data_IF_470114835838
#
_entry.id   IF_470114835838
#
_cell.length_a   1.000
_cell.length_b   1.000
_cell.length_c   1.000
_cell.angle_alpha   90.00
_cell.angle_beta   90.00
_cell.angle_gamma   90.00
#
_symmetry.space_group_name_H-M   'P 1'
#
loop_
_entity.id
_entity.type
_entity.pdbx_description
1 polymer ?
#
# COMPACT_ATOMS: atom_id res chain seq x y z
N UNK A 1 -27.19 2.41 37.58
CA UNK A 1 -26.52 1.82 38.95
C UNK A 1 -26.24 0.64 38.73
N UNK A 2 -25.70 -0.11 38.02
CA UNK A 2 -25.25 -1.80 38.44
C UNK A 2 -23.72 -1.66 38.66
N UNK A 3 -23.18 -2.65 39.57
CA UNK A 3 -22.21 -2.45 40.75
C UNK A 3 -21.06 -3.45 40.04
N UNK A 4 -19.87 -2.46 40.17
CA UNK A 4 -18.20 -3.46 40.07
C UNK A 4 -18.53 -4.72 40.39
N UNK A 5 -17.63 -5.52 40.13
CA UNK A 5 -16.96 -7.13 40.27
C UNK A 5 -15.38 -6.86 39.71
N UNK A 6 -14.79 -6.90 40.86
CA UNK A 6 -13.23 -7.76 41.03
C UNK A 6 -12.86 -8.58 40.09
N UNK A 7 -11.50 -8.14 39.91
CA UNK A 7 -10.14 -8.74 38.81
C UNK A 7 -10.01 -10.01 39.71
N UNK A 8 -9.43 -11.00 39.08
CA UNK A 8 -9.44 -12.64 39.21
C UNK A 8 -7.51 -13.00 38.91
N UNK A 9 -6.88 -12.86 39.56
CA UNK A 9 -5.45 -13.13 39.25
C UNK A 9 -4.16 -13.04 40.19
N UNK A 10 -3.99 -13.55 40.80
CA UNK A 10 -2.85 -13.82 41.96
C UNK A 10 -1.64 -12.61 41.54
N UNK A 11 -0.70 -11.98 42.75
CA UNK A 11 0.62 -11.26 42.94
C UNK A 11 1.33 -13.00 42.88
N UNK A 12 2.80 -12.64 42.35
CA UNK A 12 3.66 -13.37 43.36
C UNK A 12 4.37 -12.28 43.21
N UNK A 13 5.03 -12.34 44.67
CA UNK A 13 5.95 -11.47 45.42
C UNK A 13 7.69 -12.34 45.12
N UNK A 14 8.48 -11.25 44.60
CA UNK A 14 9.65 -11.07 45.42
C UNK A 14 9.90 -9.81 45.93
N UNK A 15 10.06 -9.41 46.90
CA UNK A 15 11.47 -9.07 47.95
C UNK A 15 11.88 -8.12 47.09
N UNK A 16 13.13 -7.33 47.72
CA UNK A 16 12.95 -6.91 49.15
C UNK A 16 13.38 -5.29 49.06
N UNK A 17 13.39 -4.64 50.41
CA UNK A 17 14.19 -3.73 51.01
C UNK A 17 14.27 -2.19 50.10
N UNK A 18 13.86 -1.27 51.19
CA UNK A 18 14.20 0.21 51.68
C UNK A 18 13.25 0.57 51.25
N UNK A 19 12.69 1.37 52.93
CA UNK A 19 12.02 2.26 53.28
C UNK A 19 12.16 3.80 52.99
N UNK A 20 11.36 5.13 52.46
CA UNK A 20 11.93 5.88 53.29
C UNK A 20 12.14 7.06 52.18
N UNK A 21 11.41 8.32 52.61
CA UNK A 21 11.92 9.65 52.23
C UNK A 21 10.98 10.75 51.37
N UNK A 22 9.83 11.25 51.50
CA UNK A 22 9.28 12.43 50.37
C UNK A 22 10.00 13.24 51.42
N UNK A 23 10.47 14.39 51.18
CA UNK A 23 9.55 15.49 50.44
C UNK A 23 10.32 16.42 49.43
N UNK A 24 9.39 16.84 48.62
CA UNK A 24 9.61 18.00 48.20
C UNK A 24 9.69 18.13 46.72
N UNK A 25 8.84 18.67 45.66
CA UNK A 25 9.34 19.06 44.41
C UNK A 25 10.70 19.31 43.61
N UNK A 26 10.17 18.24 42.73
CA UNK A 26 11.45 18.51 41.45
C UNK A 26 10.88 18.58 40.02
N UNK A 27 10.43 19.18 39.68
CA UNK A 27 10.12 19.66 38.12
C UNK A 27 10.67 18.97 37.60
N UNK A 28 11.36 17.74 36.97
CA UNK A 28 12.14 16.90 36.32
C UNK A 28 11.92 16.92 35.14
N UNK A 29 12.33 17.16 34.38
CA UNK A 29 12.19 16.90 32.82
C UNK A 29 12.23 15.24 31.93
N UNK A 30 11.59 14.50 32.50
CA UNK A 30 11.42 12.67 32.38
C UNK A 30 10.06 13.16 31.67
N UNK A 31 9.33 13.76 31.99
CA UNK A 31 7.25 13.43 31.13
C UNK A 31 7.45 13.34 30.04
N UNK A 32 7.80 13.97 29.50
CA UNK A 32 8.34 14.78 28.11
C UNK A 32 7.98 13.75 26.60
N UNK A 33 9.12 12.40 27.52
CA UNK A 33 9.11 11.65 26.48
C UNK A 33 8.61 10.12 26.34
N UNK A 34 8.29 10.26 27.61
CA UNK A 34 6.88 9.50 27.68
C UNK A 34 5.59 8.96 27.14
N UNK A 35 4.97 10.56 27.10
CA UNK A 35 3.66 11.00 26.18
C UNK A 35 3.77 11.06 24.82
N UNK A 36 5.26 11.59 24.33
CA UNK A 36 5.00 11.10 23.34
C UNK A 36 5.58 10.17 21.82
N UNK A 37 6.30 9.19 22.93
CA UNK A 37 6.40 7.54 22.53
C UNK A 37 5.03 6.98 22.55
N UNK A 38 4.03 7.41 23.32
CA UNK A 38 2.78 6.07 23.57
C UNK A 38 1.64 7.21 22.72
N UNK A 39 1.73 8.55 22.63
CA UNK A 39 1.08 9.27 21.55
C UNK A 39 1.24 9.21 20.19
N UNK A 40 2.53 8.05 19.50
CA UNK A 40 2.62 7.73 18.74
C UNK A 40 2.47 6.56 18.62
N UNK A 41 2.41 5.79 18.97
CA UNK A 41 1.75 4.25 18.85
C UNK A 41 0.74 4.54 18.71
N UNK A 42 -0.07 5.25 20.13
CA UNK A 42 -1.50 5.39 20.42
C UNK A 42 -2.22 6.15 18.53
N UNK A 43 -1.96 7.18 17.99
CA UNK A 43 -2.30 7.35 16.84
C UNK A 43 -1.79 6.48 15.72
N UNK A 44 -0.62 5.42 15.81
CA UNK A 44 -0.79 4.26 14.83
C UNK A 44 -1.65 3.22 15.16
N UNK A 45 -1.88 3.03 16.67
CA UNK A 45 -3.07 2.26 16.58
C UNK A 45 -4.87 2.63 16.99
N UNK A 46 -4.92 4.14 17.17
CA UNK A 46 -6.08 4.41 17.19
C UNK A 46 -6.87 4.62 15.48
N UNK A 47 -5.44 4.96 14.71
CA UNK A 47 -5.48 4.73 13.33
C UNK A 47 -5.36 3.24 12.42
N UNK A 48 -6.35 2.76 13.14
CA UNK A 48 -6.96 1.92 12.36
C UNK A 48 -8.18 1.79 10.96
N UNK A 49 -7.28 3.24 10.62
CA UNK A 49 -8.43 3.26 9.35
C UNK A 49 -7.69 2.32 8.33
N UNK A 50 -8.47 1.21 7.77
CA UNK A 50 -8.05 0.32 6.75
C UNK A 50 -6.77 0.89 6.29
N UNK A 51 -5.39 0.90 5.62
CA UNK A 51 -4.79 1.22 5.05
C UNK A 51 -4.74 1.77 3.69
N UNK A 52 -5.86 2.58 3.41
CA UNK A 52 -6.28 2.53 2.03
C UNK A 52 -5.10 3.04 0.83
N UNK A 53 -5.34 2.03 -0.28
CA UNK A 53 -4.53 1.64 -0.97
C UNK A 53 -4.75 2.29 -2.46
N UNK A 54 -3.77 2.67 -3.35
CA UNK A 54 -3.88 2.68 -4.92
C UNK A 54 -3.47 1.50 -5.67
N UNK A 55 -4.74 0.99 -6.03
CA UNK A 55 -4.95 0.04 -7.00
C UNK A 55 -4.41 0.06 -8.67
N UNK A 56 -3.52 -0.65 -9.05
CA UNK A 56 -3.11 -0.22 -9.89
C UNK A 56 -3.50 -2.11 -10.59
N UNK A 57 -4.37 -2.16 -12.30
CA UNK A 57 -4.96 -3.11 -13.00
C UNK A 57 -4.37 -3.50 -14.34
N UNK A 58 -4.08 -4.59 -14.49
CA UNK A 58 -3.61 -5.22 -15.65
C UNK A 58 -4.75 -6.34 -16.15
N UNK A 59 -4.29 -6.88 -17.14
CA UNK A 59 -4.99 -8.73 -17.65
C UNK A 59 -4.62 -9.58 -16.35
N UNK A 60 -2.87 -10.17 -16.31
CA UNK A 60 -2.48 -10.98 -15.78
C UNK A 60 -1.95 -11.00 -14.53
N UNK A 61 -1.70 -9.51 -14.23
CA UNK A 61 -0.94 -9.09 -13.49
C UNK A 61 0.75 -9.59 -13.10
N UNK A 62 1.13 -9.62 -14.27
CA UNK A 62 2.57 -10.15 -14.14
C UNK A 62 3.60 -9.34 -14.95
N UNK A 63 2.99 -8.37 -15.89
CA UNK A 63 3.64 -7.30 -16.52
C UNK A 63 3.41 -5.60 -15.36
N UNK A 64 2.68 -5.05 -16.21
CA UNK A 64 2.40 -4.20 -16.59
C UNK A 64 1.57 -3.66 -14.84
N UNK A 65 0.67 -3.71 -14.27
CA UNK A 65 0.45 -3.61 -12.75
C UNK A 65 1.53 -3.68 -11.74
N UNK A 66 2.11 -4.76 -11.93
CA UNK A 66 3.31 -4.69 -10.85
C UNK A 66 4.98 -4.22 -11.24
N UNK A 67 4.71 -3.50 -12.43
CA UNK A 67 5.63 -2.41 -12.88
C UNK A 67 5.38 -1.17 -12.46
N UNK A 68 3.83 -0.68 -12.41
CA UNK A 68 3.03 0.88 -11.76
C UNK A 68 3.23 0.60 -10.40
N UNK A 69 3.05 -0.83 -9.71
CA UNK A 69 2.97 -0.49 -7.81
C UNK A 69 4.61 -0.31 -7.82
N UNK A 70 5.41 -1.25 -8.58
CA UNK A 70 6.94 -0.72 -8.25
C UNK A 70 7.48 0.30 -8.34
N UNK A 71 6.82 1.04 -9.57
CA UNK A 71 7.22 2.53 -9.45
C UNK A 71 6.72 3.66 -8.40
N UNK A 72 5.71 2.57 -8.00
CA UNK A 72 4.72 4.19 -7.21
C UNK A 72 5.73 4.26 -5.74
N UNK A 73 5.96 2.77 -5.58
CA UNK A 73 7.27 2.95 -4.58
C UNK A 73 7.96 3.35 -4.87
N UNK A 74 8.99 3.00 -5.50
CA UNK A 74 10.39 3.70 -5.99
C UNK A 74 10.78 5.20 -5.83
N UNK A 75 9.25 5.72 -6.42
CA UNK A 75 9.41 7.17 -6.87
C UNK A 75 8.55 7.78 -5.20
N UNK A 76 8.95 7.35 -4.34
CA UNK A 76 8.05 7.66 -2.79
C UNK A 76 6.68 7.78 -2.68
N UNK A 77 6.05 7.22 -3.40
CA UNK A 77 4.36 7.60 -3.46
C UNK A 77 3.72 7.14 -2.47
N UNK A 78 3.98 6.03 -1.61
CA UNK A 78 3.55 6.05 -0.15
C UNK A 78 4.07 7.31 0.60
N UNK A 79 4.59 7.30 0.92
CA UNK A 79 5.22 8.33 1.80
C UNK A 79 4.67 9.93 1.24
N UNK A 80 4.45 10.14 0.20
CA UNK A 80 4.46 11.38 -0.68
C UNK A 80 2.62 11.32 -0.59
N UNK A 81 1.88 10.38 -0.72
CA UNK A 81 0.14 10.29 -0.75
C UNK A 81 -0.31 9.70 0.71
N UNK A 82 0.80 9.03 1.48
CA UNK A 82 -0.26 8.40 2.53
C UNK A 82 -0.76 7.07 2.05
N UNK A 83 -0.91 6.54 1.10
CA UNK A 83 -1.01 5.69 0.17
C UNK A 83 -0.73 4.50 0.15
N UNK A 84 -1.18 3.29 0.50
CA UNK A 84 -0.50 1.80 -0.02
C UNK A 84 -0.15 1.23 -1.35
N UNK A 85 0.60 1.24 -2.15
CA UNK A 85 0.49 0.62 -3.75
C UNK A 85 -0.02 -0.92 -3.60
N UNK A 86 -0.61 -1.09 -4.26
CA UNK A 86 -0.84 -2.64 -4.70
C UNK A 86 -1.22 -2.75 -6.47
N UNK A 87 -1.10 -4.00 -6.65
CA UNK A 87 -1.84 -4.64 -7.91
C UNK A 87 -2.56 -5.66 -8.26
N UNK A 88 -3.34 -5.75 -8.76
CA UNK A 88 -4.19 -7.10 -9.02
C UNK A 88 -4.30 -7.42 -10.87
N UNK A 89 -4.98 -8.10 -11.24
CA UNK A 89 -4.90 -8.88 -12.28
C UNK A 89 -6.52 -9.30 -12.93
N UNK A 90 -7.25 -8.85 -13.87
CA UNK A 90 -8.31 -9.31 -14.15
C UNK A 90 -9.22 -10.54 -14.64
N UNK A 91 -7.68 -11.37 -15.19
CA UNK A 91 -7.52 -12.47 -15.87
C UNK A 91 -6.51 -13.49 -15.22
N UNK A 92 -6.56 -13.83 -14.23
CA UNK A 92 -5.15 -14.08 -13.61
C UNK A 92 -5.72 -15.92 -13.13
N UNK A 93 -4.80 -16.52 -12.57
CA UNK A 93 -5.27 -17.85 -11.80
C UNK A 93 -4.53 -17.50 -10.06
N UNK A 94 -3.36 -16.26 -10.22
CA UNK A 94 -2.70 -15.75 -9.31
C UNK A 94 -1.73 -16.58 -8.63
N UNK A 95 -0.38 -16.30 -8.17
CA UNK A 95 0.65 -16.72 -7.22
C UNK A 95 2.06 -16.70 -8.54
N UNK A 96 1.49 -16.46 -10.20
CA UNK A 96 2.93 -16.30 -10.96
C UNK A 96 3.71 -15.18 -10.96
N UNK A 97 4.56 -15.19 -10.49
CA UNK A 97 5.91 -14.19 -10.40
C UNK A 97 5.67 -13.25 -11.50
N UNK A 98 6.29 -12.07 -11.42
CA UNK A 98 6.38 -11.34 -12.92
C UNK A 98 7.40 -11.86 -14.05
N UNK A 99 7.06 -11.14 -15.17
CA UNK A 99 8.13 -11.96 -16.37
C UNK A 99 8.76 -11.03 -15.94
N UNK A 100 10.14 -11.96 -16.37
CA UNK A 100 11.55 -11.25 -16.14
C UNK A 100 12.21 -10.41 -16.98
N UNK A 101 11.64 -9.94 -18.43
CA UNK A 101 11.46 -8.81 -18.53
C UNK A 101 10.79 -7.25 -17.91
N UNK A 102 9.73 -7.56 -17.39
CA UNK A 102 9.10 -6.51 -16.71
C UNK A 102 9.69 -6.56 -15.17
N UNK A 103 10.69 -7.57 -14.60
CA UNK A 103 11.42 -6.90 -13.59
C UNK A 103 12.84 -6.49 -13.88
N UNK A 104 13.51 -6.85 -15.38
CA UNK A 104 14.62 -5.93 -15.90
C UNK A 104 14.43 -4.72 -16.18
N UNK A 105 12.93 -4.54 -16.85
CA UNK A 105 12.85 -3.13 -17.12
C UNK A 105 12.58 -2.14 -15.98
N UNK A 106 12.21 -3.10 -15.01
CA UNK A 106 11.44 -2.05 -13.72
C UNK A 106 13.27 -1.78 -13.03
N UNK A 107 13.58 -2.74 -12.84
CA UNK A 107 15.18 -2.53 -11.95
C UNK A 107 16.07 -1.17 -12.77
N UNK A 108 15.77 -1.25 -13.62
CA UNK A 108 16.65 -0.35 -14.89
C UNK A 108 15.93 0.87 -14.49
N UNK A 109 14.68 1.04 -13.86
CA UNK A 109 14.24 2.15 -13.17
C UNK A 109 14.06 2.81 -11.82
N UNK A 110 14.59 1.59 -11.16
CA UNK A 110 14.87 1.77 -9.79
C UNK A 110 13.80 0.98 -8.94
N UNK A 111 13.26 0.13 -9.60
CA UNK A 111 11.97 -0.44 -8.55
C UNK A 111 12.53 -2.18 -8.95
N UNK A 112 12.62 -2.71 -7.51
CA UNK A 112 12.60 -4.45 -7.64
C UNK A 112 11.49 -5.40 -7.27
N UNK A 113 10.59 -5.56 -8.56
CA UNK A 113 9.66 -6.36 -8.44
C UNK A 113 9.54 -8.05 -8.68
N UNK A 114 10.93 -8.36 -8.54
CA UNK A 114 11.42 -9.58 -8.38
C UNK A 114 10.29 -10.46 -7.37
N UNK A 115 10.13 -10.16 -6.69
CA UNK A 115 9.52 -10.88 -5.35
C UNK A 115 7.96 -10.61 -5.81
N UNK A 116 7.20 -9.75 -6.65
CA UNK A 116 5.91 -10.02 -6.55
C UNK A 116 5.44 -11.23 -7.63
N UNK A 117 4.28 -11.49 -6.67
CA UNK A 117 2.93 -12.76 -7.39
C UNK A 117 1.83 -12.55 -7.57
N UNK A 118 1.33 -12.46 -8.91
CA UNK A 118 0.21 -12.24 -9.08
C UNK A 118 -0.80 -12.30 -7.94
N UNK A 119 -1.94 -11.30 -8.43
CA UNK A 119 -2.97 -11.58 -7.66
C UNK A 119 -4.74 -11.28 -8.09
N UNK A 120 -5.30 -12.46 -8.68
CA UNK A 120 -6.73 -12.05 -8.94
C UNK A 120 -7.29 -10.65 -8.17
N UNK A 121 -7.63 -10.34 -9.19
CA UNK A 121 -8.91 -8.97 -8.53
C UNK A 121 -10.30 -9.75 -8.03
N UNK A 122 -10.72 -9.01 -6.55
CA UNK A 122 -11.75 -9.69 -5.82
C UNK A 122 -11.96 -8.34 -5.04
N UNK A 123 -13.34 -8.88 -4.81
CA UNK A 123 -13.57 -7.17 -4.00
C UNK A 123 -13.37 -7.08 -2.51
N UNK A 124 -12.24 -7.80 -2.10
CA UNK A 124 -12.13 -7.52 -0.80
C UNK A 124 -10.46 -6.06 -1.16
N UNK A 125 -10.36 -6.52 -2.53
CA UNK A 125 -9.19 -5.86 -2.83
C UNK A 125 -9.53 -4.57 -2.99
N UNK A 126 -10.45 -4.03 -3.89
CA UNK A 126 -11.56 -3.42 -4.57
C UNK A 126 -11.86 -2.50 -2.97
N UNK A 127 -12.30 -2.74 -1.59
CA UNK A 127 -13.08 -2.21 -1.05
C UNK A 127 -11.85 -1.33 0.24
N UNK A 128 -10.67 -1.68 -0.37
CA UNK A 128 -9.89 -1.00 0.32
C UNK A 128 -9.28 -0.18 -0.83
N UNK A 129 -9.12 0.16 -1.91
CA UNK A 129 -8.95 0.79 -3.11
C UNK A 129 -9.36 1.81 -2.51
N UNK A 130 -8.66 3.20 -2.79
CA UNK A 130 -9.14 4.69 -2.48
C UNK A 130 -9.06 4.98 -4.15
N UNK A 131 -8.42 4.59 -5.31
CA UNK A 131 -7.58 4.91 -6.27
C UNK A 131 -7.82 3.58 -7.04
N UNK A 132 -8.24 4.04 -8.12
CA UNK A 132 -7.83 2.15 -9.03
C UNK A 132 -7.40 2.72 -10.50
N UNK A 133 -6.82 2.46 -10.78
CA UNK A 133 -5.68 3.10 -12.25
C UNK A 133 -5.59 1.57 -12.90
N UNK A 134 -6.36 1.60 -14.25
CA UNK A 134 -6.19 0.89 -15.48
C UNK A 134 -5.35 1.12 -16.56
N UNK A 135 -4.61 0.52 -16.84
CA UNK A 135 -3.50 0.05 -17.86
C UNK A 135 -4.51 0.94 -19.53
N UNK A 136 -5.64 -0.10 -19.85
CA UNK A 136 -6.27 0.46 -20.88
C UNK A 136 -7.66 0.46 -20.64
N UNK A 137 -8.15 1.28 -21.58
CA UNK A 137 -9.63 1.66 -21.57
C UNK A 137 -10.45 0.28 -21.75
N UNK A 138 -10.08 -1.04 -22.42
CA UNK A 138 -10.91 -2.38 -22.15
C UNK A 138 -10.88 -2.74 -20.55
N UNK A 139 -9.08 -2.45 -19.74
CA UNK A 139 -9.47 -2.82 -18.61
C UNK A 139 -10.58 -1.97 -17.43
N UNK A 140 -10.82 -0.70 -18.27
CA UNK A 140 -11.69 0.23 -17.14
C UNK A 140 -12.81 -0.35 -17.33
N UNK A 141 -13.14 -1.09 -18.85
CA UNK A 141 -14.38 -1.40 -19.40
C UNK A 141 -15.20 -2.76 -18.45
N UNK A 142 -14.13 -3.45 -18.67
CA UNK A 142 -14.19 -4.74 -17.85
C UNK A 142 -14.77 -4.57 -16.47
N UNK A 143 -13.28 -3.69 -15.58
CA UNK A 143 -13.57 -3.17 -14.68
C UNK A 143 -15.03 -3.11 -14.04
N UNK A 144 -15.30 -2.42 -14.23
CA UNK A 144 -17.09 -1.56 -14.51
C UNK A 144 -18.05 -2.48 -14.78
N UNK A 145 -17.99 -3.55 -16.11
CA UNK A 145 -18.72 -4.43 -16.18
C UNK A 145 -19.01 -5.34 -14.95
N UNK A 146 -18.12 -5.83 -14.46
CA UNK A 146 -17.54 -6.72 -13.37
C UNK A 146 -18.34 -6.06 -11.95
N UNK A 147 -17.57 -4.92 -11.86
CA UNK A 147 -17.91 -4.00 -10.68
C UNK A 147 -18.21 -2.71 -10.73
N UNK A 148 -19.43 -2.94 -10.78
CA UNK A 148 -20.12 -1.44 -11.54
C UNK A 148 -19.86 -0.30 -10.29
N UNK A 149 -20.22 -0.61 -9.14
CA UNK A 149 -19.74 0.07 -7.82
C UNK A 149 -18.67 0.86 -7.29
N UNK A 150 -17.35 0.30 -8.29
CA UNK A 150 -16.01 1.35 -8.37
C UNK A 150 -16.23 2.01 -9.34
N UNK A 151 -16.71 2.37 -10.46
CA UNK A 151 -16.54 3.96 -11.17
C UNK A 151 -16.18 4.66 -10.77
N UNK A 152 -16.78 5.54 -9.41
CA UNK A 152 -15.88 6.93 -8.72
C UNK A 152 -15.10 7.08 -8.65
N UNK A 153 -14.33 5.88 -8.21
CA UNK A 153 -12.49 5.75 -7.72
C UNK A 153 -11.91 4.78 -8.79
N UNK A 154 -12.08 4.63 -10.23
CA UNK A 154 -11.50 4.12 -11.48
C UNK A 154 -11.19 4.83 -12.33
N UNK A 155 -10.10 5.05 -12.63
CA UNK A 155 -9.22 6.26 -13.87
C UNK A 155 -8.19 5.16 -14.40
N UNK A 156 -8.03 5.59 -15.44
CA UNK A 156 -6.78 5.31 -16.72
C UNK A 156 -5.75 5.70 -16.23
N UNK A 157 -4.48 5.14 -16.11
CA UNK A 157 -3.53 5.26 -15.46
C UNK A 157 -2.10 6.86 -16.41
N UNK A 158 -2.99 6.35 -17.83
CA UNK A 158 -2.38 7.40 -18.81
C UNK A 158 -3.67 7.94 -19.67
N UNK A 159 -3.42 9.17 -20.26
CA UNK A 159 -4.41 9.36 -20.69
C UNK A 159 -4.47 8.63 -22.39
N UNK A 160 -3.69 7.73 -22.67
CA UNK A 160 -3.91 6.91 -23.80
C UNK A 160 -3.51 5.22 -23.02
N UNK A 161 -3.93 4.10 -24.24
CA UNK A 161 -3.68 3.21 -23.34
C UNK A 161 -2.48 2.43 -23.70
N UNK A 162 -1.75 2.00 -22.60
CA UNK A 162 -0.28 1.44 -21.82
C UNK A 162 0.06 0.43 -22.82
N UNK A 163 0.18 -0.61 -24.51
CA UNK A 163 0.03 -1.52 -24.88
C UNK A 163 0.79 -2.67 -24.22
N UNK A 164 0.01 -4.01 -24.35
CA UNK A 164 0.92 -4.99 -23.87
C UNK A 164 1.82 -5.61 -24.20
N UNK A 165 3.49 -5.45 -23.15
CA UNK A 165 4.23 -6.59 -23.53
C UNK A 165 4.34 -7.40 -23.57
N UNK A 166 3.21 -8.50 -23.27
CA UNK A 166 3.37 -9.72 -23.35
C UNK A 166 3.71 -10.59 -24.19
N UNK A 167 4.55 -11.35 -24.23
CA UNK A 167 5.12 -11.96 -25.67
C UNK A 167 5.88 -11.26 -26.49
N UNK A 168 6.22 -9.63 -25.87
CA UNK A 168 7.17 -8.97 -26.76
C UNK A 168 9.01 -9.33 -26.24
N UNK A 169 9.81 -8.60 -26.72
CA UNK A 169 11.07 -8.87 -26.61
C UNK A 169 11.65 -7.73 -25.38
N UNK A 170 12.75 -7.63 -24.94
CA UNK A 170 13.04 -6.64 -23.98
C UNK A 170 12.55 -5.28 -24.33
N UNK A 171 13.06 -4.74 -25.37
CA UNK A 171 12.56 -3.28 -25.80
C UNK A 171 11.02 -3.03 -25.88
N UNK A 172 10.46 -4.13 -26.09
CA UNK A 172 8.79 -3.63 -26.19
C UNK A 172 8.07 -3.67 -24.35
N UNK A 173 9.16 -4.35 -23.60
CA UNK A 173 8.99 -3.81 -21.54
C UNK A 173 9.45 -2.44 -21.55
N UNK A 174 10.47 -2.11 -22.41
CA UNK A 174 10.67 -0.67 -21.61
C UNK A 174 9.84 -0.03 -22.05
N UNK A 175 9.62 0.38 -23.38
CA UNK A 175 8.58 1.04 -24.03
C UNK A 175 7.59 1.26 -22.89
N UNK A 176 6.79 0.28 -23.04
CA UNK A 176 5.38 -0.03 -21.30
C UNK A 176 6.58 0.63 -19.98
N UNK A 177 7.07 0.24 -19.46
CA UNK A 177 7.89 0.56 -18.37
C UNK A 177 7.82 2.39 -18.40
N UNK A 178 8.70 3.00 -19.38
CA UNK A 178 9.01 4.65 -18.98
C UNK A 178 7.72 4.99 -19.52
N UNK A 179 6.49 4.48 -20.33
CA UNK A 179 5.09 5.02 -20.39
C UNK A 179 4.46 4.95 -18.59
N UNK A 180 4.71 4.18 -18.59
CA UNK A 180 3.94 3.67 -16.61
C UNK A 180 4.88 4.27 -15.85
N UNK A 181 6.26 4.38 -15.45
CA UNK A 181 6.90 5.21 -15.11
C UNK A 181 6.69 6.88 -15.00
N UNK A 182 6.51 6.92 -16.19
CA UNK A 182 6.08 8.67 -16.25
C UNK A 182 4.47 9.03 -15.53
N UNK A 183 3.53 8.15 -16.33
CA UNK A 183 1.75 8.55 -15.67
C UNK A 183 2.03 8.21 -14.04
N UNK A 184 2.78 7.15 -13.71
CA UNK A 184 2.70 6.75 -11.84
C UNK A 184 3.70 8.29 -11.56
N UNK A 185 4.83 8.98 -11.96
CA UNK A 185 5.32 9.95 -11.63
C UNK A 185 4.24 11.34 -11.61
N UNK A 186 3.35 11.51 -12.64
CA UNK A 186 2.24 11.91 -12.72
C UNK A 186 0.95 11.92 -11.49
N UNK A 187 0.39 11.22 -11.48
CA UNK A 187 0.26 10.02 -10.14
C UNK A 187 0.25 10.68 -8.47
N UNK A 188 1.59 10.83 -8.42
CA UNK A 188 1.62 10.89 -7.16
C UNK A 188 1.76 12.50 -7.05
N UNK A 189 2.32 13.22 -7.69
CA UNK A 189 2.13 14.72 -8.27
C UNK A 189 0.79 15.27 -8.06
N UNK A 190 -0.06 14.18 -8.26
CA UNK A 190 -1.82 14.29 -8.51
C UNK A 190 -2.34 14.31 -7.44
N UNK A 191 -1.88 13.51 -6.22
CA UNK A 191 -2.09 12.68 -5.36
C UNK A 191 -1.64 12.98 -4.02
N UNK A 192 -0.61 13.44 -3.94
CA UNK A 192 0.28 14.24 -3.03
C UNK A 192 -0.37 16.04 -2.25
N UNK A 193 -1.07 16.13 -3.30
CA UNK A 193 -1.71 17.70 -2.62
C UNK A 193 -2.89 17.52 -1.75
#
# INVERSE_FOLDING_TARGET
>A
MLPAVRALWPARHYGSGLAGILPGRAFSVWGRVFEGFFSWCYKQYLGSGFMETVLFICTGNTCRSPMAEGFFRSQEGEARTGLAAASAGLYTTGGMPASEFAVTAARERGADISNHHSRLLNQGVLDNAKYIFCMTAAHYDHLLEQYPGVREKTYLLADEDIADPFGGDLMTYRIAADEIYEAVRIIISKLSK
#
